data_IF_100256494408
#
_entry.id   IF_100256494408
#
_cell.length_a   1.000
_cell.length_b   1.000
_cell.length_c   1.000
_cell.angle_alpha   90.00
_cell.angle_beta   90.00
_cell.angle_gamma   90.00
#
_symmetry.space_group_name_H-M   'P 1'
#
loop_
_entity.id
_entity.type
_entity.pdbx_description
1 polymer ?
#
# COMPACT_ATOMS: atom_id res chain seq x y z
N UNK A 1 -9.47 -11.84 11.10
CA UNK A 1 -9.27 -10.99 10.58
C UNK A 1 -10.18 -9.63 10.46
N UNK A 2 -9.83 -8.68 10.37
CA UNK A 2 -10.87 -7.51 10.90
C UNK A 2 -11.29 -6.71 9.53
N UNK A 3 -12.56 -5.97 9.18
CA UNK A 3 -12.70 -5.02 8.12
C UNK A 3 -12.01 -4.16 7.78
N UNK A 4 -11.13 -3.83 8.76
CA UNK A 4 -10.06 -2.47 9.16
C UNK A 4 -8.49 -2.90 8.83
N UNK A 5 -8.20 -4.19 8.61
CA UNK A 5 -7.30 -5.23 8.48
C UNK A 5 -6.80 -4.98 6.79
N UNK A 6 -8.29 -5.68 6.39
CA UNK A 6 -8.42 -5.67 4.87
C UNK A 6 -8.61 -4.34 4.61
N UNK A 7 -9.31 -3.32 4.68
CA UNK A 7 -9.33 -2.21 4.47
C UNK A 7 -7.67 -1.77 3.87
N UNK A 8 -6.80 -1.34 5.25
CA UNK A 8 -5.43 -1.27 5.27
C UNK A 8 -4.51 -2.20 4.19
N UNK A 9 -4.94 -3.55 4.17
CA UNK A 9 -4.31 -4.06 3.18
C UNK A 9 -4.30 -4.10 1.56
N UNK A 10 -5.59 -3.38 1.45
CA UNK A 10 -6.67 -3.02 0.22
C UNK A 10 -5.90 -1.83 -0.61
N UNK A 11 -5.20 -0.55 0.63
CA UNK A 11 -5.08 0.52 0.20
C UNK A 11 -3.40 -0.13 0.00
N UNK A 12 -2.76 -0.83 0.80
CA UNK A 12 -1.06 -0.89 0.63
C UNK A 12 -1.25 -1.71 -0.91
N UNK A 13 -1.84 -2.67 -1.26
CA UNK A 13 -1.86 -3.18 -2.68
C UNK A 13 -1.84 -2.12 -4.04
N UNK A 14 -3.24 -1.30 -3.28
CA UNK A 14 -3.19 -0.34 -4.39
C UNK A 14 -1.80 0.70 -4.72
N UNK A 15 -1.33 0.67 -3.48
CA UNK A 15 -0.17 1.39 -3.67
C UNK A 15 0.66 1.30 -4.24
N UNK A 16 1.03 -0.18 -4.15
CA UNK A 16 2.19 -1.21 -4.54
C UNK A 16 2.06 -1.60 -6.12
N UNK A 17 0.66 -1.52 -6.85
CA UNK A 17 0.48 -1.59 -8.20
C UNK A 17 0.70 -0.23 -9.05
N UNK A 18 0.20 0.86 -8.07
CA UNK A 18 0.61 2.43 -8.64
C UNK A 18 2.19 2.44 -8.97
N UNK A 19 2.53 2.32 -7.90
CA UNK A 19 4.30 2.44 -7.93
C UNK A 19 5.20 1.61 -8.93
N UNK A 20 4.26 0.23 -9.08
CA UNK A 20 4.63 -0.45 -9.94
C UNK A 20 4.38 -0.58 -11.66
N UNK A 21 3.33 0.53 -11.72
CA UNK A 21 2.67 1.33 -12.95
C UNK A 21 3.69 2.01 -13.50
N UNK A 22 3.81 3.41 -12.68
CA UNK A 22 5.07 4.25 -12.50
C UNK A 22 5.76 4.10 -13.01
N UNK A 23 6.49 2.89 -11.96
CA UNK A 23 8.03 2.27 -12.35
C UNK A 23 8.42 1.54 -13.87
N UNK A 24 7.16 0.85 -14.12
CA UNK A 24 7.53 0.00 -15.31
C UNK A 24 6.47 0.74 -17.14
N UNK A 25 6.41 2.17 -16.59
CA UNK A 25 5.84 3.01 -17.93
C UNK A 25 7.19 3.39 -18.43
N UNK A 26 6.50 3.89 -19.27
CA UNK A 26 7.37 4.42 -21.09
C UNK A 26 8.25 5.79 -19.97
N UNK A 27 6.88 6.60 -19.81
CA UNK A 27 7.17 7.83 -18.82
C UNK A 27 8.17 7.79 -17.19
N UNK A 28 9.82 7.52 -17.36
CA UNK A 28 9.66 7.62 -15.83
C UNK A 28 10.40 9.46 -16.00
N UNK A 29 9.31 9.91 -15.92
CA UNK A 29 9.50 11.31 -15.57
C UNK A 29 8.85 12.37 -14.08
N UNK A 30 9.72 12.57 -13.52
CA UNK A 30 9.23 13.18 -12.32
C UNK A 30 7.28 13.86 -12.13
N UNK A 31 6.99 14.24 -13.78
CA UNK A 31 5.52 14.22 -13.64
C UNK A 31 4.69 13.38 -13.25
N UNK A 32 4.92 11.99 -13.20
CA UNK A 32 4.15 10.89 -12.54
C UNK A 32 4.25 10.40 -10.76
N UNK A 33 5.13 11.33 -10.05
CA UNK A 33 5.12 11.16 -9.19
C UNK A 33 3.88 11.58 -8.62
N UNK A 34 2.98 13.16 -8.44
CA UNK A 34 2.07 12.97 -7.93
C UNK A 34 0.65 12.14 -8.14
N UNK A 35 0.56 11.02 -8.99
CA UNK A 35 -0.44 10.37 -8.81
C UNK A 35 0.26 9.29 -7.44
N UNK A 36 1.30 9.01 -6.69
CA UNK A 36 1.52 8.40 -5.73
C UNK A 36 0.90 8.76 -4.36
N UNK A 37 0.54 10.34 -4.70
CA UNK A 37 0.36 11.24 -3.16
C UNK A 37 -1.23 10.73 -2.39
N UNK A 38 -2.10 10.11 -3.28
CA UNK A 38 -3.61 9.77 -2.98
C UNK A 38 -3.11 8.27 -2.81
N UNK A 39 -2.19 7.44 -2.90
CA UNK A 39 -2.48 5.98 -2.58
C UNK A 39 -1.66 5.98 -1.18
N UNK A 40 -0.33 6.85 -1.18
CA UNK A 40 -0.01 6.79 -0.06
C UNK A 40 -0.79 7.73 1.02
N UNK A 41 -1.32 8.59 1.12
CA UNK A 41 -2.23 9.03 2.19
C UNK A 41 -3.38 7.93 2.68
N UNK A 42 -3.51 7.00 1.47
CA UNK A 42 -5.08 5.99 1.66
C UNK A 42 -4.30 4.72 2.74
N UNK A 43 -2.91 4.69 2.74
CA UNK A 43 -2.40 4.02 3.18
C UNK A 43 -1.55 4.46 4.89
N UNK A 44 -1.48 5.50 4.92
CA UNK A 44 -1.01 6.23 6.24
C UNK A 44 -2.34 6.14 6.53
N UNK A 45 -3.46 6.55 6.83
CA UNK A 45 -4.77 6.54 7.28
C UNK A 45 -5.24 4.90 7.87
N UNK A 46 -4.90 4.26 6.64
CA UNK A 46 -5.21 2.87 7.67
C UNK A 46 -4.37 2.17 7.91
N UNK A 47 -3.29 2.75 8.12
CA UNK A 47 -2.63 2.16 9.16
C UNK A 47 -2.96 3.10 10.70
N UNK A 48 -2.81 4.08 10.80
CA UNK A 48 -3.89 4.94 11.91
C UNK A 48 -4.88 4.59 12.50
N UNK A 49 -5.59 4.13 11.45
CA UNK A 49 -7.18 3.56 12.44
C UNK A 49 -6.46 1.95 12.39
N UNK A 50 -5.62 1.24 12.23
CA UNK A 50 -4.65 0.13 12.99
C UNK A 50 -4.31 0.36 14.30
N UNK A 51 -3.93 1.35 14.94
CA UNK A 51 -2.57 2.24 16.10
C UNK A 51 -1.33 1.47 14.88
N UNK A 52 -1.19 1.37 13.74
CA UNK A 52 0.36 0.69 13.38
C UNK A 52 1.21 1.50 13.02
N UNK A 53 0.56 3.13 12.85
CA UNK A 53 1.64 3.93 12.89
C UNK A 53 2.65 4.05 13.54
N UNK A 54 4.32 3.90 12.97
CA UNK A 54 5.34 3.48 13.13
C UNK A 54 5.66 2.17 13.50
N UNK A 55 4.92 0.72 13.53
CA UNK A 55 5.10 -0.33 13.66
C UNK A 55 4.99 -0.95 12.22
N UNK A 56 5.73 -0.49 11.30
CA UNK A 56 5.81 -0.93 9.74
C UNK A 56 5.87 -2.55 9.97
N UNK A 57 6.35 -3.25 10.71
CA UNK A 57 6.94 -4.98 10.98
C UNK A 57 5.63 -5.64 10.96
N UNK A 58 4.58 -5.22 12.11
CA UNK A 58 3.69 -6.18 12.02
C UNK A 58 2.35 -5.94 10.93
N UNK A 59 2.41 -4.67 10.61
CA UNK A 59 2.07 -4.31 9.09
C UNK A 59 2.50 -5.74 8.05
N UNK A 60 3.42 -5.25 7.60
CA UNK A 60 4.26 -6.32 6.36
C UNK A 60 4.03 -7.70 7.16
N UNK A 61 3.78 -7.83 8.34
CA UNK A 61 3.26 -9.67 8.47
C UNK A 61 2.01 -10.07 7.75
N UNK A 62 1.44 -8.99 8.02
CA UNK A 62 -0.36 -8.72 8.09
C UNK A 62 -0.57 -8.75 6.53
N UNK A 63 0.08 -8.01 5.54
CA UNK A 63 0.50 -7.79 4.10
C UNK A 63 0.69 -9.47 3.93
N UNK A 64 1.56 -10.09 4.13
CA UNK A 64 2.13 -10.99 3.65
C UNK A 64 1.42 -12.50 4.26
N UNK A 65 0.24 -12.29 5.29
CA UNK A 65 -0.64 -13.07 5.59
C UNK A 65 -2.30 -12.95 4.58
N UNK A 66 -1.82 -11.81 3.59
CA UNK A 66 -3.42 -11.30 2.97
C UNK A 66 -3.10 -11.89 1.56
N UNK A 67 -1.88 -11.55 1.22
CA UNK A 67 -0.91 -11.65 -0.43
C UNK A 67 -0.39 -12.94 -0.11
N UNK A 68 -0.64 -14.29 -0.40
CA UNK A 68 0.05 -15.71 -0.70
C UNK A 68 0.51 -15.09 -2.00
N UNK A 69 1.84 -15.44 -2.26
CA UNK A 69 2.50 -14.93 -3.20
C UNK A 69 1.94 -15.80 -4.25
N UNK A 70 1.90 -15.32 -5.86
CA UNK A 70 1.58 -16.25 -7.00
C UNK A 70 1.92 -17.51 -7.23
N UNK A 71 1.82 -18.22 -6.67
CA UNK A 71 2.00 -20.14 -6.54
C UNK A 71 2.00 -20.54 -8.28
#
# INVERSE_FOLDING_TARGET
>A
MTHRELAAAQAYLRLLQTARAVLDGPTHTPAVLPLLTVPISEVDEALGALGMAGNEAAFFRLVAELQPGPG
#
